data_IF_293471595462
#
_entry.id   IF_293471595462
#
_cell.length_a   1.000
_cell.length_b   1.000
_cell.length_c   1.000
_cell.angle_alpha   90.00
_cell.angle_beta   90.00
_cell.angle_gamma   90.00
#
_symmetry.space_group_name_H-M   'P 1'
#
loop_
_entity.id
_entity.type
_entity.pdbx_description
1 polymer ?
2 polymer ?
3 water ?
#
# COMPACT_ATOMS: atom_id res chain seq x y z
N UNK A 3 -21.46 12.82 12.66
CA UNK A 3 -20.54 11.70 12.53
C UNK A 3 -20.70 11.01 11.18
N UNK A 4 -21.81 11.31 10.50
CA UNK A 4 -22.07 10.77 9.17
C UNK A 4 -20.99 11.20 8.19
N UNK A 5 -20.55 12.46 8.32
CA UNK A 5 -19.47 12.97 7.48
C UNK A 5 -18.20 12.16 7.69
N UNK A 6 -17.85 11.91 8.95
CA UNK A 6 -16.62 11.19 9.25
C UNK A 6 -16.60 9.77 8.70
N UNK A 7 -17.68 9.02 8.91
CA UNK A 7 -17.78 7.65 8.41
C UNK A 7 -17.72 7.60 6.89
N UNK A 8 -18.43 8.53 6.26
CA UNK A 8 -18.41 8.68 4.81
C UNK A 8 -17.00 8.93 4.31
N UNK A 9 -16.28 9.82 4.97
CA UNK A 9 -14.91 10.15 4.58
C UNK A 9 -14.00 8.95 4.75
N UNK A 10 -14.23 8.15 5.79
CA UNK A 10 -13.43 6.94 6.01
C UNK A 10 -13.64 5.92 4.87
N UNK A 11 -14.88 5.75 4.45
CA UNK A 11 -15.18 4.86 3.33
C UNK A 11 -14.51 5.40 2.07
N UNK A 12 -14.69 6.69 1.82
CA UNK A 12 -14.14 7.29 0.62
C UNK A 12 -12.63 7.14 0.58
N UNK A 13 -11.98 7.39 1.72
CA UNK A 13 -10.53 7.25 1.81
C UNK A 13 -10.08 5.83 1.46
N UNK A 14 -10.74 4.83 2.06
CA UNK A 14 -10.42 3.43 1.78
C UNK A 14 -10.49 3.17 0.29
N UNK A 15 -11.57 3.63 -0.33
CA UNK A 15 -11.80 3.32 -1.73
C UNK A 15 -10.79 4.04 -2.64
N UNK A 16 -10.54 5.31 -2.36
CA UNK A 16 -9.53 6.05 -3.13
C UNK A 16 -8.15 5.42 -2.98
N UNK A 17 -7.77 5.05 -1.77
CA UNK A 17 -6.49 4.41 -1.57
C UNK A 17 -6.41 3.09 -2.32
N UNK A 18 -7.45 2.28 -2.22
CA UNK A 18 -7.42 0.98 -2.87
C UNK A 18 -7.21 1.13 -4.38
N UNK A 19 -7.93 2.07 -4.98
CA UNK A 19 -7.84 2.30 -6.40
C UNK A 19 -6.52 2.93 -6.81
N UNK A 20 -6.08 3.94 -6.08
CA UNK A 20 -4.90 4.69 -6.46
C UNK A 20 -3.60 3.97 -6.17
N UNK A 21 -3.53 3.31 -5.02
CA UNK A 21 -2.34 2.56 -4.66
C UNK A 21 -2.32 1.16 -5.27
N UNK A 22 -3.47 0.68 -5.73
CA UNK A 22 -3.56 -0.70 -6.18
C UNK A 22 -3.30 -1.69 -5.05
N UNK A 23 -3.80 -1.38 -3.86
CA UNK A 23 -3.62 -2.23 -2.69
C UNK A 23 -4.95 -2.39 -1.98
N UNK A 24 -5.41 -3.65 -1.88
CA UNK A 24 -6.62 -4.01 -1.16
C UNK A 24 -6.20 -4.75 0.10
N UNK A 25 -6.87 -4.48 1.21
CA UNK A 25 -6.53 -5.11 2.48
C UNK A 25 -7.78 -5.84 2.96
N UNK A 26 -7.69 -7.17 3.09
CA UNK A 26 -8.84 -8.03 3.36
C UNK A 26 -8.67 -8.74 4.68
N UNK A 27 -9.70 -8.72 5.53
CA UNK A 27 -9.67 -9.44 6.79
C UNK A 27 -10.07 -10.88 6.60
N UNK A 28 -9.28 -11.81 7.15
CA UNK A 28 -9.63 -13.22 7.06
C UNK A 28 -9.56 -13.87 8.43
N UNK A 29 -9.81 -15.17 8.48
CA UNK A 29 -9.84 -15.94 9.72
C UNK A 29 -8.55 -15.84 10.52
N UNK A 30 -8.64 -16.15 11.81
CA UNK A 30 -7.50 -16.16 12.71
C UNK A 30 -6.81 -14.80 12.82
N UNK A 31 -7.60 -13.73 12.74
CA UNK A 31 -7.10 -12.37 12.93
C UNK A 31 -5.94 -12.03 12.00
N UNK A 32 -6.10 -12.38 10.72
CA UNK A 32 -5.08 -12.11 9.74
C UNK A 32 -5.58 -11.11 8.72
N UNK A 33 -4.63 -10.42 8.09
CA UNK A 33 -4.94 -9.50 7.00
C UNK A 33 -4.21 -9.93 5.75
N UNK A 34 -4.93 -9.97 4.65
CA UNK A 34 -4.32 -10.17 3.34
C UNK A 34 -4.08 -8.82 2.69
N UNK A 35 -2.87 -8.63 2.15
CA UNK A 35 -2.51 -7.45 1.40
C UNK A 35 -2.42 -7.87 -0.06
N UNK A 36 -3.34 -7.36 -0.87
CA UNK A 36 -3.42 -7.73 -2.28
C UNK A 36 -2.94 -6.54 -3.13
N UNK A 37 -1.77 -6.69 -3.73
CA UNK A 37 -1.25 -5.69 -4.66
C UNK A 37 -1.68 -6.03 -6.08
N UNK A 38 -2.28 -5.04 -6.72
CA UNK A 38 -2.50 -5.10 -8.16
C UNK A 38 -1.73 -3.90 -8.74
N UNK A 39 -1.86 -3.67 -10.03
CA UNK A 39 -1.10 -2.60 -10.69
C UNK A 39 0.41 -2.82 -10.51
N UNK A 40 0.81 -4.08 -10.54
CA UNK A 40 2.20 -4.50 -10.41
C UNK A 40 2.75 -4.83 -11.81
N UNK A 41 2.05 -5.72 -12.50
CA UNK A 41 2.35 -6.13 -13.87
C UNK A 41 1.71 -5.14 -14.85
N UNK A 42 2.54 -4.35 -15.52
CA UNK A 42 2.06 -3.33 -16.46
C UNK A 42 1.21 -3.91 -17.61
N UNK A 43 1.38 -5.20 -17.89
CA UNK A 43 0.61 -5.85 -18.96
C UNK A 43 -0.64 -6.58 -18.46
N UNK A 44 -0.82 -6.61 -17.15
CA UNK A 44 -1.98 -7.27 -16.58
C UNK A 44 -2.21 -6.58 -15.25
N UNK A 45 -2.77 -5.35 -15.30
CA UNK A 45 -2.87 -4.54 -14.09
C UNK A 45 -3.75 -5.15 -13.01
N UNK A 46 -4.63 -6.09 -13.36
CA UNK A 46 -5.46 -6.71 -12.35
C UNK A 46 -4.80 -7.96 -11.73
N UNK A 47 -3.65 -8.38 -12.26
CA UNK A 47 -2.94 -9.55 -11.73
C UNK A 47 -2.51 -9.29 -10.28
N UNK A 48 -2.95 -10.16 -9.36
CA UNK A 48 -2.67 -9.93 -7.94
C UNK A 48 -1.38 -10.57 -7.43
N UNK A 49 -0.73 -9.85 -6.52
CA UNK A 49 0.45 -10.30 -5.80
C UNK A 49 0.13 -10.07 -4.34
N UNK A 50 0.17 -11.11 -3.52
CA UNK A 50 -0.38 -10.97 -2.17
C UNK A 50 0.49 -11.60 -1.10
N UNK A 51 0.32 -11.10 0.12
CA UNK A 51 0.87 -11.79 1.27
C UNK A 51 -0.10 -11.64 2.42
N UNK A 52 0.03 -12.52 3.41
CA UNK A 52 -0.84 -12.53 4.57
C UNK A 52 -0.04 -12.23 5.82
N UNK A 53 -0.61 -11.40 6.68
CA UNK A 53 0.05 -10.91 7.88
C UNK A 53 -0.77 -11.22 9.13
N UNK A 54 -0.08 -11.68 10.16
CA UNK A 54 -0.68 -11.86 11.47
C UNK A 54 0.18 -11.14 12.49
N UNK A 55 -0.37 -11.01 13.70
CA UNK A 55 0.39 -10.53 14.85
C UNK A 55 0.48 -11.71 15.80
N UNK A 56 1.70 -12.11 16.17
CA UNK A 56 1.86 -13.25 17.06
C UNK A 56 1.56 -12.90 18.52
N UNK A 57 1.71 -13.87 19.39
CA UNK A 57 1.32 -13.72 20.78
C UNK A 57 2.19 -12.73 21.54
N UNK A 58 3.34 -12.38 20.99
CA UNK A 58 4.22 -11.39 21.60
C UNK A 58 4.08 -10.02 20.95
N UNK A 59 3.12 -9.87 20.04
CA UNK A 59 2.88 -8.62 19.37
C UNK A 59 3.72 -8.38 18.12
N UNK A 60 4.43 -9.40 17.66
CA UNK A 60 5.30 -9.27 16.49
C UNK A 60 4.58 -9.58 15.19
N UNK A 61 4.94 -8.83 14.15
CA UNK A 61 4.49 -9.13 12.80
C UNK A 61 4.97 -10.50 12.36
N UNK A 62 4.06 -11.25 11.73
CA UNK A 62 4.38 -12.57 11.21
C UNK A 62 3.75 -12.75 9.83
N UNK A 63 4.57 -12.94 8.81
CA UNK A 63 4.08 -13.23 7.46
C UNK A 63 3.68 -14.70 7.41
N UNK A 64 2.42 -14.98 7.11
CA UNK A 64 1.94 -16.36 7.13
C UNK A 64 1.78 -16.96 5.73
N UNK A 65 1.82 -16.13 4.69
CA UNK A 65 1.78 -16.63 3.32
C UNK A 65 2.30 -15.54 2.40
N UNK A 66 2.75 -15.94 1.21
CA UNK A 66 3.17 -14.98 0.20
C UNK A 66 3.02 -15.65 -1.16
N UNK A 67 2.15 -15.09 -2.00
CA UNK A 67 1.79 -15.70 -3.28
C UNK A 67 1.76 -14.64 -4.37
N UNK A 68 2.69 -14.70 -5.32
CA UNK A 68 3.80 -15.65 -5.45
C UNK A 68 4.85 -15.42 -4.37
N UNK A 69 5.69 -16.42 -4.13
CA UNK A 69 6.74 -16.28 -3.11
C UNK A 69 7.73 -15.17 -3.45
N UNK A 70 8.32 -14.60 -2.41
CA UNK A 70 9.37 -13.60 -2.53
C UNK A 70 10.59 -14.06 -1.76
N UNK A 71 11.75 -14.02 -2.43
CA UNK A 71 12.98 -14.44 -1.79
C UNK A 71 13.37 -13.55 -0.62
N UNK A 72 12.87 -12.31 -0.61
CA UNK A 72 13.29 -11.33 0.39
C UNK A 72 12.32 -11.12 1.55
N UNK A 73 11.12 -11.67 1.48
CA UNK A 73 10.10 -11.28 2.46
C UNK A 73 10.40 -11.76 3.89
N UNK A 74 11.05 -12.91 4.05
CA UNK A 74 11.44 -13.33 5.38
C UNK A 74 12.43 -12.35 6.02
N UNK A 75 13.38 -11.85 5.22
CA UNK A 75 14.28 -10.83 5.73
C UNK A 75 13.53 -9.53 5.99
N UNK A 76 12.53 -9.21 5.18
CA UNK A 76 11.73 -8.03 5.44
C UNK A 76 10.99 -8.15 6.79
N UNK A 77 10.54 -9.36 7.12
CA UNK A 77 9.94 -9.57 8.43
C UNK A 77 10.94 -9.31 9.55
N UNK A 78 12.16 -9.81 9.41
CA UNK A 78 13.19 -9.52 10.39
C UNK A 78 13.33 -8.00 10.55
N UNK A 79 13.42 -7.30 9.42
CA UNK A 79 13.64 -5.86 9.44
C UNK A 79 12.49 -5.10 10.07
N UNK A 80 11.25 -5.52 9.83
CA UNK A 80 10.13 -4.81 10.44
C UNK A 80 10.08 -5.09 11.94
N UNK A 81 10.53 -6.27 12.35
CA UNK A 81 10.59 -6.57 13.78
C UNK A 81 11.64 -5.71 14.46
N UNK A 82 12.74 -5.43 13.76
CA UNK A 82 13.83 -4.64 14.31
C UNK A 82 13.56 -3.14 14.32
N UNK A 83 12.96 -2.64 13.24
CA UNK A 83 12.78 -1.21 13.06
C UNK A 83 11.39 -0.71 13.43
N UNK A 84 10.42 -1.63 13.50
CA UNK A 84 9.01 -1.28 13.65
C UNK A 84 8.53 -0.32 12.58
N UNK A 85 9.15 -0.35 11.39
CA UNK A 85 8.76 0.55 10.32
C UNK A 85 7.79 -0.16 9.38
N UNK A 86 6.51 -0.12 9.73
CA UNK A 86 5.51 -0.82 8.94
C UNK A 86 5.41 -0.28 7.52
N UNK A 87 5.45 1.05 7.38
CA UNK A 87 5.43 1.67 6.06
C UNK A 87 6.54 1.13 5.15
N UNK A 88 7.78 1.14 5.65
CA UNK A 88 8.90 0.65 4.84
C UNK A 88 8.76 -0.84 4.52
N UNK A 89 8.23 -1.62 5.45
CA UNK A 89 7.97 -3.04 5.24
C UNK A 89 7.05 -3.23 4.04
N UNK A 90 5.91 -2.54 4.04
CA UNK A 90 4.96 -2.69 2.95
C UNK A 90 5.54 -2.17 1.63
N UNK A 91 6.20 -1.02 1.68
CA UNK A 91 6.78 -0.44 0.47
C UNK A 91 7.86 -1.34 -0.13
N UNK A 92 8.66 -1.97 0.73
CA UNK A 92 9.67 -2.89 0.24
C UNK A 92 9.06 -4.14 -0.39
N UNK A 93 7.97 -4.64 0.20
CA UNK A 93 7.27 -5.78 -0.39
C UNK A 93 6.73 -5.41 -1.78
N UNK A 94 6.13 -4.24 -1.90
CA UNK A 94 5.58 -3.84 -3.19
C UNK A 94 6.68 -3.78 -4.24
N UNK A 95 7.82 -3.19 -3.89
CA UNK A 95 8.95 -3.07 -4.79
C UNK A 95 9.45 -4.45 -5.22
N UNK A 96 9.49 -5.37 -4.27
CA UNK A 96 9.92 -6.73 -4.56
C UNK A 96 8.98 -7.44 -5.53
N UNK A 97 7.67 -7.22 -5.38
CA UNK A 97 6.72 -7.79 -6.33
C UNK A 97 6.89 -7.19 -7.73
N UNK A 98 7.15 -5.89 -7.82
CA UNK A 98 7.39 -5.28 -9.13
C UNK A 98 8.62 -5.90 -9.78
N UNK A 99 9.68 -6.09 -9.02
CA UNK A 99 10.90 -6.70 -9.56
C UNK A 99 10.61 -8.11 -10.05
N UNK A 100 9.86 -8.86 -9.26
CA UNK A 100 9.50 -10.24 -9.61
C UNK A 100 8.68 -10.30 -10.91
N UNK A 101 7.69 -9.42 -11.03
CA UNK A 101 6.85 -9.42 -12.22
C UNK A 101 7.68 -9.15 -13.46
N UNK A 102 8.64 -8.25 -13.33
CA UNK A 102 9.57 -7.99 -14.42
C UNK A 102 10.35 -9.26 -14.80
N UNK A 103 10.82 -10.01 -13.80
CA UNK A 103 11.55 -11.25 -14.06
C UNK A 103 10.67 -12.37 -14.63
N UNK A 104 9.44 -12.50 -14.11
CA UNK A 104 8.45 -13.42 -14.66
C UNK A 104 8.18 -13.08 -16.13
N UNK A 105 8.46 -11.81 -16.45
CA UNK A 105 8.11 -11.19 -17.72
C UNK A 105 6.60 -11.00 -17.84
N UNK B 14 -10.47 0.36 10.28
CA UNK B 14 -9.07 0.03 10.50
C UNK B 14 -8.28 0.16 9.21
N UNK B 15 -8.93 -0.11 8.07
CA UNK B 15 -8.26 -0.14 6.77
C UNK B 15 -7.73 1.22 6.40
N UNK B 16 -8.58 2.23 6.52
CA UNK B 16 -8.24 3.59 6.15
C UNK B 16 -7.03 4.03 6.94
N UNK B 17 -7.01 3.65 8.22
CA UNK B 17 -5.87 4.02 9.03
C UNK B 17 -4.58 3.34 8.58
N UNK B 18 -4.64 2.06 8.23
CA UNK B 18 -3.44 1.38 7.72
C UNK B 18 -2.91 2.06 6.47
N UNK B 19 -3.80 2.53 5.60
CA UNK B 19 -3.34 3.22 4.41
C UNK B 19 -2.55 4.47 4.75
N UNK B 20 -2.99 5.22 5.77
CA UNK B 20 -2.24 6.38 6.20
C UNK B 20 -0.91 5.96 6.83
N UNK B 21 -0.94 4.95 7.68
CA UNK B 21 0.28 4.48 8.31
C UNK B 21 1.34 4.13 7.24
N UNK B 22 0.90 3.51 6.17
CA UNK B 22 1.80 3.11 5.09
C UNK B 22 2.24 4.30 4.23
N UNK B 23 1.27 5.06 3.74
CA UNK B 23 1.55 6.05 2.71
C UNK B 23 1.86 7.44 3.24
N UNK B 24 1.32 7.76 4.42
CA UNK B 24 1.39 9.10 5.00
C UNK B 24 0.75 10.15 4.09
N UNK B 25 -0.26 9.74 3.32
CA UNK B 25 -1.01 10.66 2.49
C UNK B 25 -2.36 10.95 3.12
N UNK B 26 -2.71 12.23 3.17
CA UNK B 26 -4.06 12.66 3.53
C UNK B 26 -4.70 13.22 2.28
N UNK B 27 -5.82 12.63 1.85
CA UNK B 27 -6.50 13.08 0.63
C UNK B 27 -7.39 14.29 0.84
N UNK B 28 -7.52 15.10 -0.21
CA UNK B 28 -8.59 16.08 -0.31
C UNK B 28 -9.84 15.33 -0.74
N UNK B 29 -10.89 15.43 0.06
CA UNK B 29 -12.12 14.66 -0.17
C UNK B 29 -13.18 15.42 -0.93
N UNK B 30 -12.91 16.68 -1.29
CA UNK B 30 -13.90 17.51 -1.96
C UNK B 30 -13.79 17.43 -3.48
N UNK B 31 -12.56 17.26 -3.97
CA UNK B 31 -12.35 17.26 -5.41
C UNK B 31 -12.85 15.97 -6.06
N UNK B 32 -13.04 16.04 -7.37
CA UNK B 32 -13.55 14.93 -8.17
C UNK B 32 -12.52 13.80 -8.27
N UNK B 33 -12.94 12.60 -8.65
CA UNK B 33 -12.05 11.45 -8.53
C UNK B 33 -10.80 11.45 -9.41
N UNK B 34 -10.85 12.11 -10.56
CA UNK B 34 -9.68 12.17 -11.43
C UNK B 34 -8.65 13.18 -10.94
N UNK B 35 -9.01 14.00 -9.96
CA UNK B 35 -8.05 14.92 -9.38
C UNK B 35 -7.44 14.27 -8.16
N UNK B 36 -6.21 13.78 -8.30
CA UNK B 36 -5.49 13.18 -7.20
C UNK B 36 -4.85 14.32 -6.43
N UNK B 37 -5.41 14.61 -5.25
CA UNK B 37 -4.99 15.78 -4.49
C UNK B 37 -4.95 15.45 -3.02
N UNK B 38 -3.87 15.88 -2.38
CA UNK B 38 -3.72 15.65 -0.96
C UNK B 38 -2.37 16.19 -0.51
N UNK B 39 -1.93 15.74 0.65
CA UNK B 39 -0.63 16.11 1.16
C UNK B 39 0.08 14.82 1.58
N UNK B 40 1.36 14.71 1.22
CA UNK B 40 2.21 13.60 1.62
C UNK B 40 3.13 14.05 2.75
N UNK B 41 3.03 13.38 3.89
CA UNK B 41 3.83 13.70 5.07
C UNK B 41 5.06 12.80 5.12
N UNK B 42 5.17 11.94 6.14
CA UNK B 42 6.32 11.06 6.25
C UNK B 42 7.51 11.73 6.92
N UNK B 43 8.69 11.09 6.84
CA UNK B 43 9.88 11.58 7.55
C UNK B 43 10.40 12.93 7.06
N UNK B 44 10.21 13.22 5.78
CA UNK B 44 10.66 14.49 5.21
C UNK B 44 9.56 15.54 5.30
N UNK B 45 9.89 16.78 4.95
CA UNK B 45 8.94 17.88 4.97
C UNK B 45 7.74 17.57 4.06
N UNK B 46 6.54 17.87 4.54
CA UNK B 46 5.32 17.53 3.81
C UNK B 46 5.24 18.26 2.48
N UNK B 47 4.74 17.55 1.47
CA UNK B 47 4.60 18.13 0.13
C UNK B 47 3.21 17.87 -0.42
N UNK B 48 2.69 18.81 -1.21
CA UNK B 48 1.36 18.64 -1.80
C UNK B 48 1.37 17.64 -2.94
N UNK B 49 0.22 17.00 -3.14
CA UNK B 49 -0.06 16.18 -4.30
C UNK B 49 -1.21 16.87 -5.00
N UNK B 50 -1.10 17.13 -6.30
CA UNK B 50 -2.21 17.70 -7.05
C UNK B 50 -2.00 17.47 -8.53
N UNK B 51 -2.69 16.48 -9.07
CA UNK B 51 -2.53 16.18 -10.47
C UNK B 51 -3.78 15.53 -11.04
N UNK B 52 -3.96 15.69 -12.34
CA UNK B 52 -5.07 15.10 -13.06
C UNK B 52 -4.62 13.74 -13.54
N UNK B 53 -5.29 12.68 -13.08
CA UNK B 53 -4.87 11.34 -13.44
C UNK B 53 -5.50 10.85 -14.75
N UNK B 54 -6.34 11.69 -15.36
CA UNK B 54 -7.13 11.32 -16.54
C UNK B 54 -6.37 10.59 -17.64
N UNK B 55 -5.22 11.12 -18.01
CA UNK B 55 -4.48 10.58 -19.14
C UNK B 55 -3.26 9.79 -18.72
N UNK B 56 -3.38 9.11 -17.59
CA UNK B 56 -2.32 8.26 -17.07
C UNK B 56 -2.85 6.87 -16.78
N UNK B 57 -2.05 5.85 -17.03
CA UNK B 57 -2.49 4.49 -16.76
C UNK B 57 -2.47 4.19 -15.26
N UNK B 58 -3.24 3.19 -14.87
CA UNK B 58 -3.33 2.79 -13.47
C UNK B 58 -1.98 2.39 -12.88
N UNK B 59 -1.19 1.63 -13.62
CA UNK B 59 0.09 1.18 -13.11
C UNK B 59 1.07 2.32 -12.92
N UNK B 60 1.11 3.25 -13.88
CA UNK B 60 2.00 4.38 -13.76
C UNK B 60 1.59 5.30 -12.62
N UNK B 61 0.29 5.50 -12.42
CA UNK B 61 -0.19 6.25 -11.27
C UNK B 61 0.19 5.60 -9.95
N UNK B 62 -0.02 4.29 -9.84
CA UNK B 62 0.36 3.60 -8.61
C UNK B 62 1.87 3.66 -8.38
N UNK B 63 2.67 3.47 -9.42
CA UNK B 63 4.11 3.56 -9.27
C UNK B 63 4.52 4.96 -8.78
N UNK B 64 3.87 5.99 -9.33
CA UNK B 64 4.10 7.37 -8.91
C UNK B 64 3.77 7.57 -7.42
N UNK B 65 2.61 7.11 -6.97
CA UNK B 65 2.25 7.33 -5.59
C UNK B 65 3.15 6.52 -4.66
N UNK B 66 3.48 5.28 -5.02
CA UNK B 66 4.41 4.52 -4.20
C UNK B 66 5.81 5.11 -4.19
N UNK B 67 6.18 5.86 -5.23
CA UNK B 67 7.48 6.50 -5.24
C UNK B 67 7.65 7.52 -4.12
N UNK B 68 6.54 7.99 -3.57
CA UNK B 68 6.58 8.93 -2.45
C UNK B 68 6.95 8.27 -1.12
N UNK B 69 6.81 6.95 -1.05
CA UNK B 69 6.93 6.24 0.21
C UNK B 69 8.35 5.69 0.35
N UNK B 70 9.12 6.20 1.32
CA UNK B 70 10.50 5.73 1.39
C UNK B 70 10.62 4.26 1.75
N UNK B 71 11.68 3.64 1.24
CA UNK B 71 11.97 2.25 1.51
C UNK B 71 13.21 2.05 2.37
N UNK B 72 13.90 3.13 2.69
CA UNK B 72 15.13 3.06 3.47
C UNK B 72 14.89 2.56 4.89
N UNK B 73 15.66 1.56 5.29
CA UNK B 73 15.69 1.08 6.66
C UNK B 73 16.91 0.20 6.93
#
# INVERSE_FOLDING_TARGET
>A
GSTKERVERLCKSKELFEERLGLEIRRIHNEQLQFIFRHIDHKDPDKPYMFTLSINEQGDYEVTSCTPPLDCISEFQLKVRETNNFSAFIANIRKAFTALSFKQST
>B
GYEREDDGVPSAAYVTQLYYKISRIDWDYEVEPARIKGIHYGPDIAQPINMDSSHHSRCFISDYLWSLVPTAW
#
